data_IF_700366367339
#
_entry.id   IF_700366367339
#
_cell.length_a   1.000
_cell.length_b   1.000
_cell.length_c   1.000
_cell.angle_alpha   90.00
_cell.angle_beta   90.00
_cell.angle_gamma   90.00
#
_symmetry.space_group_name_H-M   'P 1'
#
loop_
_entity.id
_entity.type
_entity.pdbx_description
1 polymer ?
#
# COMPACT_ATOMS: atom_id res chain seq x y z
N UNK A 1 -13.14 -8.05 24.36
CA UNK A 1 -12.23 -6.70 24.36
C UNK A 1 -12.20 -6.53 22.99
N UNK A 2 -12.15 -5.11 22.59
CA UNK A 2 -12.42 -4.44 21.36
C UNK A 2 -11.34 -4.67 21.07
N UNK A 3 -11.16 -5.52 19.60
CA UNK A 3 -10.33 -5.78 18.57
C UNK A 3 -9.99 -4.73 17.86
N UNK A 4 -8.58 -4.11 17.94
CA UNK A 4 -8.24 -2.54 16.95
C UNK A 4 -8.05 -3.54 15.73
N UNK A 5 -8.14 -2.83 14.45
CA UNK A 5 -8.39 -3.32 12.80
C UNK A 5 -6.82 -3.54 13.15
N UNK A 6 -5.36 -2.90 13.57
CA UNK A 6 -4.40 -2.51 13.33
C UNK A 6 -3.68 -4.57 13.69
N UNK A 7 -4.33 -4.92 14.78
CA UNK A 7 -4.08 -6.31 15.70
C UNK A 7 -4.97 -7.42 14.49
N UNK A 8 -5.82 -7.22 14.16
CA UNK A 8 -6.02 -8.32 12.92
C UNK A 8 -5.73 -8.45 11.68
N UNK A 9 -4.64 -7.28 11.19
CA UNK A 9 -3.23 -7.54 10.15
C UNK A 9 -2.56 -8.33 9.95
N UNK A 10 -1.84 -8.66 10.52
CA UNK A 10 -0.99 -10.05 11.17
C UNK A 10 -2.21 -11.30 11.05
N UNK A 11 -2.65 -11.74 11.61
CA UNK A 11 -3.57 -12.48 11.76
C UNK A 11 -4.63 -12.96 10.12
N UNK A 12 -4.39 -12.09 9.40
CA UNK A 12 -5.37 -12.09 8.50
C UNK A 12 -3.68 -12.01 6.91
N UNK A 13 -2.69 -11.64 7.45
CA UNK A 13 -1.64 -11.56 6.22
C UNK A 13 -1.59 -13.18 6.31
N UNK A 14 -0.98 -13.76 7.46
CA UNK A 14 -0.81 -15.45 7.78
C UNK A 14 -1.66 -16.37 7.12
N UNK A 15 -3.61 -16.00 7.62
CA UNK A 15 -4.27 -16.82 6.58
C UNK A 15 -4.52 -16.40 5.42
N UNK A 16 -4.30 -15.57 4.74
CA UNK A 16 -4.17 -15.42 3.20
C UNK A 16 -3.29 -16.22 2.56
N UNK A 17 -2.09 -16.06 2.91
CA UNK A 17 -0.87 -17.22 2.56
C UNK A 17 -1.13 -18.55 3.13
N UNK A 18 -1.65 -18.52 3.82
CA UNK A 18 -2.12 -20.35 3.96
C UNK A 18 -3.16 -20.43 2.68
N UNK A 19 -4.02 -19.79 2.62
CA UNK A 19 -5.16 -19.68 1.85
C UNK A 19 -4.63 -20.15 0.11
N UNK A 20 -3.89 -19.12 0.28
CA UNK A 20 -3.49 -18.80 -1.64
C UNK A 20 -1.93 -18.54 -1.51
N UNK A 21 -1.10 -19.58 -1.47
CA UNK A 21 0.34 -19.23 -0.99
C UNK A 21 1.11 -17.96 -2.37
N UNK A 22 1.77 -17.20 -2.02
CA UNK A 22 2.26 -16.27 -3.14
C UNK A 22 1.53 -15.78 -4.13
N UNK A 23 0.12 -15.81 -3.80
CA UNK A 23 -0.76 -15.20 -4.77
C UNK A 23 -0.57 -13.69 -5.04
N UNK A 24 -0.39 -13.17 -3.74
CA UNK A 24 -0.76 -11.91 -3.57
C UNK A 24 0.65 -11.04 -3.57
N UNK A 25 1.27 -10.00 -4.68
CA UNK A 25 2.28 -9.62 -4.45
C UNK A 25 2.74 -8.03 -3.88
N UNK A 26 1.65 -7.22 -3.43
CA UNK A 26 1.52 -6.42 -2.53
C UNK A 26 0.30 -6.08 -1.78
N UNK A 27 0.39 -6.14 -0.28
CA UNK A 27 -0.37 -5.37 0.55
C UNK A 27 -0.32 -4.05 0.92
N UNK A 28 -1.87 -3.59 0.67
CA UNK A 28 -2.22 -2.22 0.56
C UNK A 28 -3.08 -1.60 2.02
N UNK A 29 -2.68 -1.01 2.63
CA UNK A 29 -3.37 -0.55 4.32
C UNK A 29 -3.70 0.94 4.36
N UNK A 30 -4.15 1.30 5.11
CA UNK A 30 -4.23 2.29 6.00
C UNK A 30 -3.37 3.18 6.68
N UNK A 31 -3.63 4.64 6.46
CA UNK A 31 -2.32 5.06 7.66
C UNK A 31 -2.75 4.21 9.41
N UNK A 32 -3.88 3.81 9.82
CA UNK A 32 -3.94 3.38 10.63
C UNK A 32 -3.14 2.15 11.26
N UNK A 33 -2.63 1.24 10.50
CA UNK A 33 -2.15 -0.18 10.16
C UNK A 33 -0.14 0.74 9.90
N UNK A 34 0.35 1.43 10.11
CA UNK A 34 1.58 1.56 10.13
C UNK A 34 2.60 1.21 11.39
N UNK A 35 2.55 0.14 11.33
CA UNK A 35 3.12 -0.44 12.45
C UNK A 35 4.22 -1.20 12.51
N UNK A 36 5.85 -1.15 12.49
CA UNK A 36 6.92 -2.12 12.21
C UNK A 36 6.42 -3.70 12.17
N UNK A 37 5.59 -4.31 12.92
CA UNK A 37 5.61 -5.63 12.80
C UNK A 37 4.54 -5.96 11.40
N UNK A 38 3.85 -5.17 11.04
CA UNK A 38 3.09 -5.51 9.53
C UNK A 38 3.94 -5.36 8.79
N UNK A 39 4.81 -4.60 8.67
CA UNK A 39 6.28 -4.54 7.23
C UNK A 39 6.67 -5.93 7.37
N UNK A 40 7.18 -6.32 8.19
CA UNK A 40 8.40 -7.19 8.99
C UNK A 40 7.10 -8.34 8.23
N UNK A 41 6.05 -9.14 8.33
CA UNK A 41 4.86 -9.87 8.06
C UNK A 41 5.08 -10.04 6.63
N UNK A 42 4.70 -8.67 5.97
CA UNK A 42 4.70 -8.61 5.39
C UNK A 42 6.07 -8.98 3.89
N UNK A 43 7.04 -8.25 4.58
CA UNK A 43 8.14 -8.53 3.91
C UNK A 43 8.90 -10.18 4.26
N UNK A 44 8.15 -10.76 5.14
CA UNK A 44 8.40 -12.54 5.14
C UNK A 44 7.48 -12.81 4.49
N UNK A 45 6.43 -12.43 3.54
CA UNK A 45 5.87 -13.21 3.02
C UNK A 45 5.95 -12.80 1.03
N UNK A 46 7.20 -11.91 1.27
CA UNK A 46 7.85 -11.09 -0.09
C UNK A 46 6.79 -10.68 -1.16
N UNK A 47 6.18 -9.85 -0.06
CA UNK A 47 4.92 -9.07 -0.65
C UNK A 47 5.63 -7.35 -0.48
N UNK A 48 5.07 -6.43 -1.42
CA UNK A 48 5.42 -4.97 -1.56
C UNK A 48 4.37 -4.44 -0.22
N UNK A 49 4.78 -3.48 0.65
CA UNK A 49 4.15 -3.00 1.17
C UNK A 49 3.47 -1.26 1.15
N UNK A 50 2.36 -1.10 0.79
CA UNK A 50 2.10 0.77 0.43
C UNK A 50 0.84 0.58 1.66
N UNK A 51 1.19 1.16 2.61
CA UNK A 51 1.20 2.19 3.91
C UNK A 51 1.24 3.60 4.22
N UNK A 52 0.76 4.33 3.98
CA UNK A 52 1.28 5.85 4.41
C UNK A 52 1.89 5.79 5.78
N UNK A 53 2.90 6.92 5.61
CA UNK A 53 3.67 6.38 7.16
C UNK A 53 2.61 7.60 7.81
N UNK A 54 2.77 7.69 9.26
CA UNK A 54 2.67 8.41 10.01
C UNK A 54 3.42 8.69 11.73
N UNK A 55 4.22 9.87 11.35
CA UNK A 55 5.19 10.53 12.12
C UNK A 55 4.60 10.27 13.70
N UNK A 56 5.64 9.43 14.24
CA UNK A 56 4.99 9.03 15.79
C UNK A 56 6.43 9.63 16.90
N UNK A 57 6.11 10.87 17.45
CA UNK A 57 6.89 11.60 18.16
C UNK A 57 8.38 11.45 17.44
N UNK A 58 8.56 11.81 16.78
CA UNK A 58 10.01 11.45 15.65
C UNK A 58 10.46 12.91 15.86
N UNK A 59 11.83 13.43 15.93
CA UNK A 59 12.48 14.48 15.75
C UNK A 59 12.10 15.21 13.91
N UNK A 60 12.79 16.26 14.06
CA UNK A 60 12.92 16.44 12.54
C UNK A 60 13.86 15.76 11.94
N UNK A 61 13.46 15.53 10.37
CA UNK A 61 14.74 14.55 9.91
C UNK A 61 15.59 15.43 8.92
N UNK A 62 16.58 16.28 9.27
CA UNK A 62 17.40 17.08 8.58
C UNK A 62 17.88 16.21 7.14
N UNK A 63 17.63 16.54 6.46
CA UNK A 63 18.55 16.26 4.85
C UNK A 63 17.76 15.35 4.23
N UNK A 64 16.40 15.11 4.30
CA UNK A 64 15.53 14.08 4.01
C UNK A 64 14.01 15.28 3.39
N UNK A 65 13.22 14.60 2.56
CA UNK A 65 12.15 14.95 2.55
C UNK A 65 10.78 14.34 2.96
N UNK A 66 9.87 14.83 2.58
CA UNK A 66 8.30 14.50 3.43
C UNK A 66 8.00 12.87 3.06
N UNK A 67 9.13 12.40 1.83
CA UNK A 67 9.16 10.71 1.39
C UNK A 67 10.15 10.18 1.61
N UNK A 68 10.92 10.58 2.25
CA UNK A 68 12.20 10.40 3.10
C UNK A 68 13.10 10.07 2.00
N UNK A 69 13.23 11.04 1.28
CA UNK A 69 13.79 10.94 -0.04
C UNK A 69 15.27 12.15 0.34
N UNK A 70 16.75 11.87 0.04
CA UNK A 70 17.88 12.43 0.58
C UNK A 70 17.30 13.57 0.03
N UNK A 71 18.04 15.09 0.47
CA UNK A 71 18.02 16.56 0.15
C UNK A 71 19.24 16.55 -0.01
N UNK A 72 19.37 17.44 -1.16
CA UNK A 72 21.31 18.30 -1.45
C UNK A 72 21.24 19.87 -0.71
N UNK A 73 21.92 20.00 -0.50
CA UNK A 73 22.67 20.92 0.69
C UNK A 73 21.77 22.32 0.35
N UNK A 74 21.38 22.36 -0.65
CA UNK A 74 20.38 23.69 -1.11
C UNK A 74 18.70 22.80 -1.38
N UNK A 75 18.39 21.77 -0.34
CA UNK A 75 17.33 21.71 0.08
C UNK A 75 16.17 20.73 -1.41
N UNK A 76 16.97 20.42 -2.77
CA UNK A 76 15.95 19.80 -3.49
C UNK A 76 16.28 18.21 -3.21
N UNK A 77 15.12 17.87 -3.55
CA UNK A 77 14.86 16.33 -3.25
C UNK A 77 15.21 15.67 -4.21
N UNK A 78 16.03 14.69 -4.16
CA UNK A 78 16.63 13.83 -5.09
C UNK A 78 15.53 12.70 -5.14
N UNK A 79 15.44 12.29 -7.07
CA UNK A 79 14.58 11.55 -7.53
C UNK A 79 14.69 10.05 -7.25
N UNK A 80 13.76 9.18 -7.16
CA UNK A 80 13.68 8.21 -7.77
C UNK A 80 14.21 7.62 -8.95
N UNK A 81 15.18 6.46 -9.02
CA UNK A 81 15.32 6.08 -9.96
C UNK A 81 15.17 4.48 -10.38
N UNK A 82 15.44 3.74 -9.34
CA UNK A 82 15.81 2.43 -9.39
C UNK A 82 15.33 1.79 -7.94
N UNK A 83 14.73 -0.12 -7.80
CA UNK A 83 15.20 -0.82 -7.09
C UNK A 83 15.97 -1.89 -7.59
N UNK A 84 16.86 -1.94 -6.13
CA UNK A 84 17.56 -3.36 -6.42
C UNK A 84 17.08 -4.48 -5.51
N UNK A 85 16.60 -5.28 -6.48
CA UNK A 85 15.65 -6.36 -5.77
C UNK A 85 16.57 -7.93 -4.67
N UNK A 86 17.99 -7.47 -5.58
CA UNK A 86 18.99 -8.79 -4.70
C UNK A 86 19.26 -7.82 -2.92
N UNK A 87 19.66 -6.39 -3.20
CA UNK A 87 19.83 -6.08 -2.26
C UNK A 87 19.07 -5.31 -1.27
N UNK A 88 17.66 -5.31 -1.80
CA UNK A 88 16.25 -4.61 -1.52
C UNK A 88 16.70 -2.97 -1.09
N UNK A 89 17.41 -2.77 -1.93
CA UNK A 89 18.03 -0.74 -2.04
C UNK A 89 17.37 -0.37 -3.27
N UNK A 90 16.54 0.99 -2.54
CA UNK A 90 15.92 2.19 -3.08
C UNK A 90 17.37 3.24 -3.82
N UNK A 91 16.98 3.69 -5.03
CA UNK A 91 18.47 4.22 -5.57
C UNK A 91 17.42 5.40 -6.18
N UNK A 92 18.42 6.73 -5.46
CA UNK A 92 17.65 8.15 -5.55
C UNK A 92 19.09 8.48 -6.75
N UNK A 93 18.52 9.33 -7.38
CA UNK A 93 19.52 10.45 -8.47
C UNK A 93 19.40 11.49 -8.13
N UNK A 94 20.38 12.35 -8.53
CA UNK A 94 20.54 14.17 -8.36
C UNK A 94 18.91 14.72 -8.86
N UNK A 95 18.85 15.65 -8.71
CA UNK A 95 17.67 16.48 -9.23
C UNK A 95 18.15 17.23 -9.92
N UNK A 96 17.41 17.19 -11.30
CA UNK A 96 18.11 18.13 -12.47
C UNK A 96 18.06 19.73 -11.72
N UNK A 97 17.47 20.62 -11.15
CA UNK A 97 17.97 21.51 -10.36
C UNK A 97 19.29 21.75 -9.83
N UNK A 98 19.83 20.93 -9.85
CA UNK A 98 20.85 20.47 -9.03
C UNK A 98 22.20 20.43 -10.51
N UNK A 99 21.84 20.82 -11.78
CA UNK A 99 22.26 20.82 -13.33
C UNK A 99 23.31 21.53 -13.37
N UNK A 100 22.74 23.18 -12.57
CA UNK A 100 23.82 24.19 -12.93
C UNK A 100 24.61 24.85 -11.63
N UNK A 101 24.28 23.65 -10.77
CA UNK A 101 24.65 24.17 -8.95
C UNK A 101 25.96 24.05 -8.78
N UNK A 102 26.40 24.92 -8.31
CA UNK A 102 27.99 25.70 -7.82
C UNK A 102 28.77 24.39 -7.52
N UNK A 103 28.20 23.72 -6.30
CA UNK A 103 28.53 22.92 -5.34
C UNK A 103 28.25 21.34 -5.88
N UNK A 104 28.17 21.19 -7.33
CA UNK A 104 27.89 19.67 -8.20
C UNK A 104 28.86 18.70 -8.00
N UNK A 105 30.28 19.45 -7.78
CA UNK A 105 31.46 18.51 -8.20
C UNK A 105 31.87 18.49 -6.55
N UNK A 106 31.42 19.01 -5.51
CA UNK A 106 31.60 19.25 -4.24
C UNK A 106 31.10 17.48 -3.33
N UNK A 107 32.09 17.15 -2.49
CA UNK A 107 31.75 16.15 -1.76
C UNK A 107 30.26 16.09 -0.94
N UNK A 108 29.94 17.33 -1.20
CA UNK A 108 28.62 17.62 0.15
C UNK A 108 27.42 17.00 -1.58
N UNK A 109 27.55 16.99 -2.62
CA UNK A 109 26.73 17.01 -3.79
C UNK A 109 27.18 15.38 -4.47
N UNK A 110 26.04 14.17 -3.46
CA UNK A 110 26.62 13.40 -4.02
C UNK A 110 25.61 12.60 -4.96
N UNK A 111 26.01 12.44 -6.69
CA UNK A 111 25.17 11.94 -8.04
C UNK A 111 24.15 10.76 -7.52
N UNK A 112 24.42 9.84 -6.66
CA UNK A 112 23.42 8.80 -6.50
C UNK A 112 23.66 8.33 -4.76
N UNK A 113 22.44 8.33 -4.32
CA UNK A 113 22.36 7.60 -3.11
C UNK A 113 22.02 6.52 -3.26
N UNK A 114 22.06 5.77 -2.36
CA UNK A 114 21.04 4.13 -1.93
C UNK A 114 21.28 3.63 -0.72
N UNK A 115 19.92 3.29 -0.41
CA UNK A 115 19.67 3.37 0.65
C UNK A 115 18.74 2.10 0.59
N UNK A 116 19.33 1.02 1.91
CA UNK A 116 19.11 0.05 1.97
C UNK A 116 17.22 -0.10 2.78
N UNK A 117 16.25 -0.79 2.34
CA UNK A 117 15.00 -0.98 2.81
C UNK A 117 15.18 -1.37 4.32
N UNK A 118 15.87 -2.06 4.99
CA UNK A 118 16.04 -2.48 6.07
C UNK A 118 16.91 -1.43 6.97
N UNK A 119 17.31 0.08 6.48
CA UNK A 119 17.66 0.76 7.57
C UNK A 119 16.41 1.75 8.50
N UNK A 120 15.48 1.70 7.85
CA UNK A 120 14.14 1.65 8.23
C UNK A 120 13.10 0.92 7.07
N UNK A 121 12.24 -0.45 7.63
CA UNK A 121 10.91 -0.64 6.47
C UNK A 121 9.82 0.15 7.04
N UNK A 122 9.78 1.57 7.67
CA UNK A 122 8.52 1.97 7.56
C UNK A 122 8.60 3.12 6.37
N UNK A 123 10.07 3.45 6.82
CA UNK A 123 10.47 5.07 5.97
C UNK A 123 10.80 4.77 3.94
N UNK A 124 11.49 3.66 4.06
CA UNK A 124 11.99 2.71 2.68
C UNK A 124 11.45 1.60 2.56
N UNK A 125 10.40 2.04 1.61
CA UNK A 125 9.43 0.61 1.40
C UNK A 125 10.31 0.69 -0.71
N UNK A 126 9.62 -0.89 -0.98
CA UNK A 126 9.53 -0.71 -2.31
C UNK A 126 7.84 -0.74 -2.34
N UNK A 127 7.73 -0.15 -3.18
CA UNK A 127 7.70 1.30 -3.90
C UNK A 127 8.08 2.31 -3.26
N UNK A 128 8.94 2.98 -3.75
CA UNK A 128 9.57 4.11 -3.27
C UNK A 128 8.55 5.35 -2.36
N UNK A 129 8.18 5.75 -1.91
CA UNK A 129 6.96 6.52 -1.16
C UNK A 129 7.54 7.81 -1.57
N UNK A 130 6.08 8.29 -1.97
CA UNK A 130 5.69 9.57 -3.20
C UNK A 130 5.91 9.10 -4.62
N UNK A 131 6.35 7.64 -5.36
CA UNK A 131 6.38 8.08 -6.57
C UNK A 131 5.32 7.80 -7.06
N UNK A 132 5.38 7.74 -8.04
CA UNK A 132 4.19 7.47 -9.46
C UNK A 132 3.30 5.97 -9.20
N UNK A 133 4.46 5.29 -8.96
CA UNK A 133 3.69 3.55 -8.73
C UNK A 133 3.32 3.52 -7.31
N UNK A 134 3.61 4.00 -6.16
CA UNK A 134 3.08 3.80 -5.09
C UNK A 134 1.71 4.69 -4.73
N UNK A 135 1.85 5.98 -5.72
CA UNK A 135 0.34 6.82 -5.65
C UNK A 135 -0.41 5.66 -6.44
N UNK A 136 -0.29 5.03 -7.65
CA UNK A 136 -1.51 4.20 -8.20
C UNK A 136 -1.65 3.16 -7.45
N UNK A 137 -0.61 2.31 -6.65
CA UNK A 137 -1.19 1.04 -5.85
C UNK A 137 -2.15 1.92 -4.74
N UNK A 138 -1.34 3.03 -3.46
CA UNK A 138 -2.24 3.18 -2.82
C UNK A 138 -3.48 4.03 -3.25
N UNK A 139 -4.17 4.27 -4.61
CA UNK A 139 -5.45 4.90 -5.15
C UNK A 139 -6.01 3.58 -4.73
N UNK A 140 -5.49 2.36 -5.35
CA UNK A 140 -6.79 0.74 -5.50
C UNK A 140 -7.39 0.16 -4.10
N UNK A 141 -7.11 1.48 -2.68
CA UNK A 141 -7.58 0.84 -1.70
C UNK A 141 -9.17 1.41 -1.61
N UNK A 142 -9.07 2.15 -2.44
CA UNK A 142 -10.65 2.79 -2.78
C UNK A 142 -11.73 1.85 -3.21
N UNK A 143 -11.01 0.95 -3.70
CA UNK A 143 -12.01 -0.61 -3.86
C UNK A 143 -12.79 -1.01 -2.75
N UNK A 144 -12.25 -1.53 -1.58
CA UNK A 144 -12.38 -1.79 -0.54
C UNK A 144 -13.78 -1.35 0.05
N UNK A 145 -13.02 0.52 0.19
CA UNK A 145 -14.23 1.33 0.97
C UNK A 145 -15.64 1.03 -0.31
N UNK A 146 -15.68 1.18 -1.68
CA UNK A 146 -16.54 0.95 -2.33
C UNK A 146 -17.50 -0.15 -1.84
N UNK A 147 -16.69 -1.14 -1.53
CA UNK A 147 -17.45 -2.21 -1.78
C UNK A 147 -18.06 -2.68 0.05
N UNK A 148 -17.40 -2.28 0.76
CA UNK A 148 -18.17 -1.47 1.97
C UNK A 148 -19.36 -0.21 2.28
N UNK A 149 -19.33 0.47 1.42
CA UNK A 149 -20.62 1.13 1.45
C UNK A 149 -21.23 0.60 0.13
N UNK A 150 -21.10 -0.57 -0.58
CA UNK A 150 -22.03 -1.51 -1.04
C UNK A 150 -23.14 -1.83 -0.43
N UNK A 151 -21.96 -2.92 0.59
CA UNK A 151 -22.54 -3.72 1.47
C UNK A 151 -23.04 -3.10 2.44
N UNK A 152 -23.17 -1.85 3.27
CA UNK A 152 -23.53 -0.87 4.31
C UNK A 152 -24.95 -0.84 3.39
N UNK A 153 -24.98 -0.42 2.17
CA UNK A 153 -26.73 0.56 1.67
C UNK A 153 -27.42 -0.41 1.30
N UNK A 154 -27.10 -1.13 -0.11
CA UNK A 154 -27.56 -1.42 -1.00
C UNK A 154 -27.45 -3.01 0.04
N UNK A 155 -26.95 -3.61 0.16
CA UNK A 155 -27.04 -4.47 1.20
C UNK A 155 -27.70 -5.11 2.49
N UNK A 156 -28.22 -3.64 2.60
CA UNK A 156 -29.41 -3.84 3.92
C UNK A 156 -28.14 -4.17 5.43
N UNK A 157 -26.62 -4.14 5.37
CA UNK A 157 -25.75 -4.42 6.64
C UNK A 157 -26.40 -3.40 7.94
N UNK A 158 -26.31 -2.32 7.19
CA UNK A 158 -26.58 -1.28 8.40
C UNK A 158 -28.20 -1.29 8.96
N UNK A 159 -29.26 -2.10 8.23
CA UNK A 159 -30.36 -2.46 8.83
C UNK A 159 -30.48 -3.93 9.40
N UNK A 160 -29.52 -3.97 9.69
CA UNK A 160 -29.63 -5.82 10.38
C UNK A 160 -29.81 -5.53 11.82
N UNK A 161 -31.02 -6.23 12.06
CA UNK A 161 -31.26 -6.26 13.91
C UNK A 161 -31.16 -7.85 14.69
N UNK A 162 -29.97 -8.13 14.28
CA UNK A 162 -30.16 -9.54 14.99
C UNK A 162 -29.39 -8.70 16.20
N UNK A 163 -30.10 -9.64 17.21
CA UNK A 163 -29.68 -9.85 19.03
C UNK A 163 -28.11 -10.13 19.17
N UNK A 164 -28.28 -11.75 18.27
CA UNK A 164 -27.27 -12.46 18.42
C UNK A 164 -26.04 -12.58 17.30
N UNK A 165 -25.02 -12.53 18.12
CA UNK A 165 -23.36 -12.89 16.92
C UNK A 165 -23.52 -13.76 16.37
N UNK A 166 -23.98 -14.96 16.40
CA UNK A 166 -24.23 -15.87 15.29
C UNK A 166 -24.93 -15.74 14.08
N UNK A 167 -26.33 -15.30 14.57
CA UNK A 167 -27.38 -14.46 13.32
C UNK A 167 -26.81 -13.82 12.55
N UNK A 168 -25.84 -12.89 13.22
CA UNK A 168 -25.31 -11.58 12.61
C UNK A 168 -24.37 -12.14 11.78
N UNK A 169 -23.60 -12.87 11.94
CA UNK A 169 -22.57 -13.59 11.10
C UNK A 169 -22.49 -14.17 10.13
N UNK A 170 -23.79 -14.80 10.43
CA UNK A 170 -24.45 -16.23 9.53
C UNK A 170 -25.05 -14.84 8.45
N UNK A 171 -25.76 -13.73 8.42
CA UNK A 171 -26.32 -12.68 7.35
C UNK A 171 -25.22 -12.12 6.86
N UNK A 172 -24.01 -11.81 7.44
CA UNK A 172 -22.93 -11.11 7.19
C UNK A 172 -22.38 -11.98 6.01
N UNK A 173 -22.18 -13.63 6.57
CA UNK A 173 -21.38 -14.22 5.65
C UNK A 173 -22.44 -14.17 4.09
N UNK A 174 -23.64 -14.74 4.37
CA UNK A 174 -24.04 -14.58 3.31
C UNK A 174 -24.50 -13.54 2.08
N UNK A 175 -24.43 -12.36 2.57
CA UNK A 175 -24.77 -10.97 2.31
C UNK A 175 -23.10 -10.94 1.34
N UNK A 176 -22.34 -11.27 1.96
CA UNK A 176 -20.74 -11.25 1.38
C UNK A 176 -20.44 -12.46 0.43
N UNK A 177 -21.31 -13.54 0.51
CA UNK A 177 -21.16 -14.47 -0.49
C UNK A 177 -21.98 -13.76 -1.68
N UNK A 178 -23.44 -13.47 -1.47
CA UNK A 178 -23.96 -13.05 -2.68
C UNK A 178 -23.64 -12.08 -3.43
N UNK A 179 -22.69 -10.78 -2.89
CA UNK A 179 -22.44 -9.50 -3.37
C UNK A 179 -21.60 -9.95 -4.61
N UNK A 180 -20.20 -10.92 -3.78
CA UNK A 180 -19.18 -11.55 -4.57
C UNK A 180 -19.96 -12.44 -5.88
N UNK A 181 -20.75 -12.89 -5.53
CA UNK A 181 -21.24 -14.06 -7.08
C UNK A 181 -21.97 -12.90 -8.31
N UNK A 182 -23.00 -11.73 -7.85
CA UNK A 182 -23.32 -10.56 -7.97
C UNK A 182 -22.06 -9.90 -9.29
N UNK A 183 -21.28 -9.62 -8.47
CA UNK A 183 -19.97 -9.07 -9.20
C UNK A 183 -19.11 -9.72 -9.70
N UNK A 184 -18.85 -10.88 -9.47
CA UNK A 184 -18.80 -12.17 -10.91
C UNK A 184 -19.00 -12.20 -11.49
N UNK A 185 -20.87 -12.35 -12.13
CA UNK A 185 -21.29 -12.08 -12.76
C UNK A 185 -21.75 -11.15 -13.72
N UNK A 186 -21.63 -9.86 -12.86
CA UNK A 186 -21.59 -8.88 -13.79
C UNK A 186 -19.84 -8.49 -14.74
N UNK A 187 -18.75 -8.51 -13.70
CA UNK A 187 -17.62 -8.95 -14.54
C UNK A 187 -17.73 -9.70 -15.85
N UNK A 188 -18.01 -10.93 -15.84
CA UNK A 188 -18.24 -11.42 -16.83
C UNK A 188 -19.20 -10.98 -17.86
N UNK A 189 -20.46 -10.45 -17.86
CA UNK A 189 -21.15 -9.56 -18.47
C UNK A 189 -20.20 -8.61 -19.28
N UNK A 190 -19.84 -7.90 -18.57
CA UNK A 190 -19.10 -6.92 -18.83
C UNK A 190 -18.28 -7.11 -19.77
N UNK A 191 -17.23 -8.13 -19.78
CA UNK A 191 -15.83 -8.85 -20.46
C UNK A 191 -16.90 -9.15 -22.08
N UNK A 192 -17.80 -10.18 -21.63
CA UNK A 192 -18.74 -10.44 -23.01
C UNK A 192 -19.41 -8.94 -23.93
N UNK A 193 -19.71 -8.00 -23.16
CA UNK A 193 -20.25 -6.52 -23.96
C UNK A 193 -18.87 -5.95 -24.53
N UNK A 194 -17.90 -5.71 -24.05
CA UNK A 194 -16.80 -5.52 -24.50
C UNK A 194 -16.12 -6.37 -25.64
N UNK A 195 -16.24 -7.71 -25.52
CA UNK A 195 -15.57 -8.52 -27.00
C UNK A 195 -16.62 -8.31 -28.05
N UNK A 196 -17.72 -8.30 -27.58
CA UNK A 196 -18.92 -7.83 -28.94
C UNK A 196 -18.63 -6.52 -29.23
N UNK A 197 -18.18 -5.77 -28.29
CA UNK A 197 -18.51 -3.90 -28.90
C UNK A 197 -16.70 -3.85 -29.42
N UNK A 198 -16.00 -4.46 -29.84
CA UNK A 198 -15.01 -4.72 -30.26
C UNK A 198 -14.32 -5.17 -31.34
N UNK A 199 -15.57 -5.87 -31.89
CA UNK A 199 -15.74 -6.80 -32.96
C UNK A 199 -16.59 -6.37 -33.89
N UNK A 200 -17.21 -5.28 -33.88
CA UNK A 200 -18.50 -4.49 -34.61
C UNK A 200 -17.11 -3.49 -35.08
#
# INVERSE_FOLDING_TARGET
GNLSDSKAAIPLLKKMNHIMPNHFTTAIFDAGYDYEAIYRQISIQEMKAVIPYVKRREGEMIGFDEHFRPTCVREHSYCYDSFDEKYQTLKFTRPKDCATCPLRDDSLCQKVFKIKCETDIRKYTFPARGSELWKKLYKERTAVERVNAYLKQFFQLNNVRHKTGRKAKLHFNLVTFIYNACKLAVDRMNVRLQLQNNAA
#
